data_IF_233928419308
#
_entry.id   IF_233928419308
#
_cell.length_a   1.000
_cell.length_b   1.000
_cell.length_c   1.000
_cell.angle_alpha   90.00
_cell.angle_beta   90.00
_cell.angle_gamma   90.00
#
_symmetry.space_group_name_H-M   'P 1'
#
loop_
_entity.id
_entity.type
_entity.pdbx_description
1 polymer ?
#
# COMPACT_ATOMS: atom_id res chain seq x y z
N UNK A 1 -29.55 -45.56 43.40
CA UNK A 1 -27.88 -45.04 43.15
C UNK A 1 -27.88 -44.30 41.85
N UNK A 2 -27.37 -42.94 42.21
CA UNK A 2 -27.57 -42.00 41.23
C UNK A 2 -26.11 -41.87 40.93
N UNK A 3 -26.04 -41.68 39.39
CA UNK A 3 -24.82 -42.00 38.60
C UNK A 3 -24.90 -40.48 37.99
N UNK A 4 -24.55 -39.66 38.73
CA UNK A 4 -24.61 -37.78 37.52
C UNK A 4 -23.06 -38.08 37.71
N UNK A 5 -22.69 -38.05 35.92
CA UNK A 5 -21.53 -38.09 35.42
C UNK A 5 -21.38 -36.75 35.15
N UNK A 6 -20.93 -35.60 35.68
CA UNK A 6 -20.45 -34.50 35.37
C UNK A 6 -19.33 -34.74 34.33
N UNK A 7 -19.37 -34.37 33.28
CA UNK A 7 -18.36 -34.29 32.50
C UNK A 7 -17.77 -32.63 31.97
N UNK A 8 -16.74 -32.50 32.41
CA UNK A 8 -15.94 -31.23 32.64
C UNK A 8 -15.50 -30.89 30.97
N UNK A 9 -16.17 -30.47 30.11
CA UNK A 9 -15.58 -29.92 28.43
C UNK A 9 -14.63 -28.53 28.81
N UNK A 10 -13.06 -29.28 29.40
CA UNK A 10 -12.02 -27.93 29.40
C UNK A 10 -11.87 -27.48 27.50
N UNK A 11 -12.70 -26.29 27.50
CA UNK A 11 -12.53 -25.77 26.04
C UNK A 11 -11.01 -24.74 26.11
N UNK A 12 -9.94 -25.88 26.12
CA UNK A 12 -8.86 -25.08 26.22
C UNK A 12 -8.85 -24.47 24.30
N UNK A 13 -9.12 -23.32 24.72
CA UNK A 13 -8.61 -22.18 23.31
C UNK A 13 -7.26 -21.59 23.71
N UNK A 14 -6.55 -22.83 23.02
CA UNK A 14 -4.87 -22.13 22.31
C UNK A 14 -5.23 -21.53 21.19
N UNK A 15 -5.45 -20.29 21.67
CA UNK A 15 -5.02 -19.23 20.59
C UNK A 15 -3.53 -18.56 20.83
N UNK A 16 -3.59 -19.63 19.57
CA UNK A 16 -2.09 -19.62 19.04
C UNK A 16 -1.65 -18.28 18.02
N UNK A 17 -1.51 -17.27 18.51
CA UNK A 17 -1.46 -15.58 17.98
C UNK A 17 0.19 -15.63 16.79
N UNK A 18 -0.24 -16.65 15.81
CA UNK A 18 0.62 -16.95 15.03
C UNK A 18 0.60 -15.36 14.15
N UNK A 19 1.79 -14.43 14.51
CA UNK A 19 2.03 -13.40 13.71
C UNK A 19 1.93 -13.60 12.77
N UNK A 20 0.92 -12.51 12.29
CA UNK A 20 0.47 -12.45 11.03
C UNK A 20 1.59 -11.62 10.61
N UNK A 21 2.75 -12.65 9.36
CA UNK A 21 3.25 -11.52 8.68
C UNK A 21 2.46 -10.81 7.61
N UNK A 22 2.82 -9.55 7.39
CA UNK A 22 2.49 -8.59 6.67
C UNK A 22 2.27 -9.06 5.26
N UNK A 23 1.00 -8.58 4.57
CA UNK A 23 0.36 -9.31 3.49
C UNK A 23 1.24 -8.24 2.29
N UNK A 24 1.56 -8.62 1.30
CA UNK A 24 2.27 -8.12 0.45
C UNK A 24 1.80 -7.53 -0.96
N UNK A 25 1.20 -6.61 -1.67
CA UNK A 25 0.64 -6.01 -2.62
C UNK A 25 1.95 -5.34 -3.99
N UNK A 26 1.15 -6.17 -5.27
CA UNK A 26 1.95 -5.96 -6.31
C UNK A 26 0.85 -5.10 -7.19
N UNK A 27 1.23 -4.47 -8.01
CA UNK A 27 0.89 -3.68 -8.98
C UNK A 27 1.06 -4.14 -10.25
N UNK A 28 -0.17 -4.38 -11.17
CA UNK A 28 0.03 -4.14 -12.51
C UNK A 28 -0.96 -3.24 -13.55
N UNK A 29 -0.19 -2.86 -13.74
CA UNK A 29 -1.23 -1.74 -15.08
C UNK A 29 -1.97 -2.32 -15.86
N UNK A 30 -2.51 -2.08 -16.91
CA UNK A 30 -2.94 -2.76 -17.62
C UNK A 30 -2.37 -2.36 -19.16
N UNK A 31 -1.37 -3.80 -19.72
CA UNK A 31 -0.43 -3.34 -20.53
C UNK A 31 -0.87 -4.26 -21.81
N UNK A 32 -1.74 -5.34 -21.92
CA UNK A 32 -2.51 -6.00 -22.96
C UNK A 32 -3.72 -6.38 -22.30
N UNK A 33 -4.26 -7.15 -23.48
CA UNK A 33 -5.50 -7.54 -23.23
C UNK A 33 -5.39 -8.92 -22.12
N UNK A 34 -6.37 -9.48 -21.77
CA UNK A 34 -6.32 -10.35 -20.77
C UNK A 34 -6.03 -11.44 -21.33
N UNK A 35 -6.32 -11.94 -23.05
CA UNK A 35 -5.99 -13.08 -23.32
C UNK A 35 -4.57 -13.74 -23.80
N UNK A 36 -4.06 -12.19 -23.96
CA UNK A 36 -2.50 -12.04 -24.13
C UNK A 36 -1.16 -11.79 -23.11
N UNK A 37 -2.33 -11.91 -21.56
CA UNK A 37 -1.79 -11.48 -20.61
C UNK A 37 -1.33 -12.93 -19.71
N UNK A 38 0.12 -13.36 -19.03
CA UNK A 38 0.27 -14.22 -18.58
C UNK A 38 0.80 -14.18 -17.15
N UNK A 39 0.83 -14.31 -16.40
CA UNK A 39 1.11 -14.57 -14.86
C UNK A 39 1.97 -15.45 -14.50
N UNK A 40 3.47 -15.06 -13.57
CA UNK A 40 4.36 -15.74 -12.89
C UNK A 40 4.34 -15.82 -12.19
N UNK A 41 4.38 -16.65 -10.95
CA UNK A 41 4.59 -16.72 -9.67
C UNK A 41 5.47 -17.63 -9.46
N UNK A 42 6.73 -17.07 -9.29
CA UNK A 42 7.90 -17.92 -8.17
C UNK A 42 7.76 -18.00 -7.08
N UNK A 43 7.74 -19.35 -6.10
CA UNK A 43 7.88 -19.47 -5.02
C UNK A 43 9.54 -19.75 -4.60
N UNK A 44 10.34 -19.32 -4.13
CA UNK A 44 11.42 -19.51 -3.45
C UNK A 44 11.93 -20.23 -2.51
N UNK A 45 10.77 -20.08 -1.23
CA UNK A 45 10.79 -20.52 0.08
C UNK A 45 10.85 -22.33 -0.01
N UNK A 46 10.90 -22.67 1.13
CA UNK A 46 10.69 -23.95 1.37
C UNK A 46 9.13 -24.52 2.04
N UNK A 47 8.69 -23.35 2.04
CA UNK A 47 7.11 -23.57 2.43
C UNK A 47 5.99 -23.27 1.23
N UNK A 48 4.83 -24.05 1.24
CA UNK A 48 4.07 -23.17 0.19
C UNK A 48 3.33 -22.03 0.43
N UNK A 49 3.15 -20.81 -0.64
CA UNK A 49 2.96 -19.98 -0.33
C UNK A 49 1.24 -19.52 -0.84
N UNK A 50 0.83 -18.60 -0.02
CA UNK A 50 -0.93 -18.13 -0.64
C UNK A 50 -0.72 -17.25 -1.18
N UNK A 51 -1.65 -16.56 -2.38
CA UNK A 51 -1.49 -15.34 -2.86
C UNK A 51 -3.17 -15.12 -3.42
N UNK A 52 -3.54 -14.23 -4.10
CA UNK A 52 -4.82 -13.57 -4.07
C UNK A 52 -4.26 -13.43 -5.51
N UNK A 53 -4.83 -12.82 -6.54
CA UNK A 53 -5.71 -11.58 -7.48
C UNK A 53 -6.25 -10.69 -7.07
N UNK A 54 -6.59 -9.65 -7.19
CA UNK A 54 -7.40 -8.54 -7.02
C UNK A 54 -7.63 -7.78 -7.90
N UNK A 55 -8.84 -7.50 -8.30
CA UNK A 55 -9.96 -6.92 -9.36
C UNK A 55 -10.77 -6.17 -8.81
N UNK A 56 -10.29 -4.71 -9.36
CA UNK A 56 -11.60 -3.51 -8.21
C UNK A 56 -12.66 -3.08 -9.42
N UNK A 57 -13.88 -3.11 -8.90
CA UNK A 57 -15.04 -3.07 -9.24
C UNK A 57 -16.17 -2.48 -8.38
N UNK A 58 -16.50 -1.12 -9.11
CA UNK A 58 -17.44 -0.45 -8.32
C UNK A 58 -17.19 -0.22 -7.02
N UNK A 59 -16.16 -0.09 -6.18
CA UNK A 59 -15.36 -0.25 -4.97
C UNK A 59 -15.56 -1.64 -4.19
N UNK A 60 -15.79 -2.95 -4.69
CA UNK A 60 -15.68 -4.36 -4.47
C UNK A 60 -14.47 -4.35 -5.02
N UNK A 61 -13.75 -5.57 -4.25
CA UNK A 61 -12.25 -6.28 -4.72
C UNK A 61 -12.72 -7.93 -5.00
N UNK A 62 -12.40 -7.84 -6.18
CA UNK A 62 -13.12 -9.83 -6.33
C UNK A 62 -11.48 -9.87 -6.30
N UNK A 63 -11.45 -11.72 -5.58
CA UNK A 63 -10.37 -12.06 -4.89
C UNK A 63 -10.59 -13.50 -5.78
N UNK A 64 -9.44 -14.19 -6.03
CA UNK A 64 -8.96 -15.00 -6.46
C UNK A 64 -7.67 -16.14 -5.93
N UNK A 65 -7.93 -16.87 -4.89
CA UNK A 65 -7.48 -17.35 -4.10
C UNK A 65 -6.63 -18.77 -5.11
N UNK A 66 -5.04 -18.39 -4.96
CA UNK A 66 -4.24 -19.52 -5.12
C UNK A 66 -3.18 -19.83 -4.01
N UNK A 67 -2.40 -21.08 -4.55
CA UNK A 67 -1.46 -21.63 -3.59
C UNK A 67 -0.21 -22.10 -4.66
N UNK A 68 0.83 -21.73 -4.80
CA UNK A 68 1.84 -22.22 -5.28
C UNK A 68 2.96 -22.90 -4.29
N UNK A 69 3.16 -24.56 -4.81
CA UNK A 69 4.28 -25.07 -3.96
C UNK A 69 5.42 -24.74 -3.43
N UNK A 70 6.48 -25.05 -2.98
CA UNK A 70 7.65 -24.85 -2.34
C UNK A 70 8.60 -24.60 -3.27
N UNK A 71 9.46 -24.14 -3.69
CA UNK A 71 10.29 -23.68 -4.88
C UNK A 71 10.04 -24.15 -6.22
N UNK A 72 8.73 -23.86 -6.32
CA UNK A 72 7.83 -23.78 -7.66
C UNK A 72 7.70 -22.91 -8.39
N UNK A 73 7.26 -22.98 -9.30
CA UNK A 73 6.70 -21.53 -10.30
C UNK A 73 5.26 -21.94 -10.67
N UNK A 74 4.48 -20.96 -10.84
CA UNK A 74 2.77 -21.37 -11.18
C UNK A 74 2.85 -20.48 -12.66
N UNK A 75 2.14 -20.54 -13.69
CA UNK A 75 1.41 -19.65 -14.43
C UNK A 75 0.18 -19.68 -14.69
N UNK A 76 -0.54 -18.58 -14.85
CA UNK A 76 -2.25 -18.01 -14.62
C UNK A 76 -2.31 -16.97 -15.93
N UNK A 77 -3.22 -17.53 -16.25
CA UNK A 77 -4.03 -16.53 -17.73
C UNK A 77 -4.52 -15.15 -17.10
N UNK A 78 -4.66 -14.54 -17.59
CA UNK A 78 -5.34 -13.12 -17.39
C UNK A 78 -6.94 -13.37 -17.50
N UNK A 79 -6.87 -14.21 -18.37
CA UNK A 79 -8.52 -14.61 -18.60
C UNK A 79 -9.34 -15.25 -17.54
N UNK A 80 -8.35 -15.50 -16.42
CA UNK A 80 -9.02 -16.75 -15.32
C UNK A 80 -9.44 -15.87 -14.15
N UNK A 81 -9.13 -14.77 -14.19
CA UNK A 81 -9.22 -13.65 -13.41
C UNK A 81 -9.98 -12.31 -13.48
N UNK A 82 -9.10 -11.61 -14.55
CA UNK A 82 -9.21 -10.93 -15.68
C UNK A 82 -9.98 -10.76 -16.77
N UNK A 83 -11.21 -9.77 -16.56
CA UNK A 83 -11.98 -9.69 -18.10
C UNK A 83 -11.96 -7.61 -18.21
N UNK A 84 -11.18 -7.06 -17.61
CA UNK A 84 -11.50 -5.48 -17.85
C UNK A 84 -10.36 -4.90 -18.76
N UNK A 85 -10.52 -3.53 -18.98
CA UNK A 85 -9.25 -3.01 -19.49
C UNK A 85 -7.96 -2.15 -17.92
N UNK A 86 -8.76 -2.04 -17.04
CA UNK A 86 -8.08 -1.52 -15.59
C UNK A 86 -6.96 -2.38 -15.26
N UNK A 87 -6.19 -1.79 -14.23
CA UNK A 87 -4.93 -2.58 -13.39
C UNK A 87 -5.49 -3.35 -12.66
N UNK A 88 -4.59 -4.44 -12.28
CA UNK A 88 -5.13 -5.30 -10.70
C UNK A 88 -4.02 -5.21 -10.15
N UNK A 89 -4.03 -6.05 -9.10
CA UNK A 89 -2.95 -6.04 -7.79
C UNK A 89 -2.87 -7.71 -7.64
N UNK A 90 -1.83 -8.41 -7.28
CA UNK A 90 -1.33 -9.63 -6.83
C UNK A 90 -1.09 -9.56 -5.55
N UNK A 91 -1.62 -10.27 -4.52
CA UNK A 91 -1.32 -9.96 -2.89
C UNK A 91 -0.88 -11.78 -2.51
N UNK A 92 0.61 -11.12 -2.32
CA UNK A 92 1.08 -12.37 -1.10
C UNK A 92 0.81 -12.31 0.67
N UNK A 93 0.29 -13.32 0.98
CA UNK A 93 0.39 -13.97 2.31
C UNK A 93 1.44 -13.22 2.95
N UNK A 94 2.43 -13.23 2.81
CA UNK A 94 4.06 -13.23 3.19
C UNK A 94 4.62 -12.10 2.40
N UNK A 95 5.06 -11.19 2.79
CA UNK A 95 6.03 -10.07 2.21
C UNK A 95 7.70 -10.48 1.59
N UNK A 96 8.22 -10.44 0.98
CA UNK A 96 9.07 -11.22 0.59
C UNK A 96 9.16 -12.48 -0.25
N UNK A 97 8.07 -13.27 0.22
CA UNK A 97 8.22 -14.72 0.12
C UNK A 97 7.95 -14.89 -1.85
N UNK A 98 7.29 -14.38 -2.35
CA UNK A 98 6.74 -14.23 -3.97
C UNK A 98 7.48 -13.06 -4.65
N UNK A 99 7.82 -13.90 -6.45
CA UNK A 99 7.94 -13.03 -7.66
C UNK A 99 7.18 -13.23 -8.32
N UNK A 100 6.31 -12.19 -8.75
CA UNK A 100 5.71 -12.14 -9.70
C UNK A 100 5.77 -11.58 -11.31
N UNK A 101 5.68 -12.35 -12.49
CA UNK A 101 6.05 -11.82 -13.47
C UNK A 101 5.10 -11.63 -14.49
N UNK A 102 4.66 -10.33 -14.68
CA UNK A 102 3.61 -10.62 -16.09
C UNK A 102 4.42 -10.21 -17.28
N UNK A 103 3.94 -11.12 -18.00
CA UNK A 103 3.96 -11.10 -19.76
C UNK A 103 2.87 -10.47 -20.46
N UNK A 104 3.26 -9.85 -21.88
CA UNK A 104 2.86 -9.34 -22.58
C UNK A 104 3.09 -9.57 -23.90
N UNK A 105 3.01 -9.72 -25.02
CA UNK A 105 3.33 -10.36 -26.07
C UNK A 105 4.67 -9.37 -26.85
N UNK A 106 5.05 -7.77 -26.35
CA UNK A 106 6.02 -7.26 -26.58
C UNK A 106 6.76 -6.87 -24.98
N UNK A 107 6.17 -7.14 -24.25
CA UNK A 107 6.61 -6.57 -22.41
C UNK A 107 6.95 -7.79 -21.75
N UNK A 108 7.89 -7.91 -20.98
CA UNK A 108 7.97 -8.42 -19.72
C UNK A 108 8.57 -7.80 -18.31
N UNK A 109 7.70 -7.89 -17.53
CA UNK A 109 7.42 -7.03 -16.37
C UNK A 109 7.37 -7.71 -15.37
N UNK A 110 9.12 -7.38 -14.14
CA UNK A 110 8.69 -7.99 -12.79
C UNK A 110 7.75 -6.79 -11.89
N UNK A 111 6.70 -7.37 -11.48
CA UNK A 111 5.45 -6.56 -10.16
C UNK A 111 6.53 -5.62 -9.17
N UNK A 112 6.11 -4.70 -9.09
CA UNK A 112 6.85 -3.61 -7.49
C UNK A 112 5.43 -3.69 -7.19
N UNK A 113 5.66 -3.21 -5.94
CA UNK A 113 4.93 -2.73 -4.51
C UNK A 113 5.06 -1.33 -4.18
N UNK A 114 6.04 -0.62 -5.18
CA UNK A 114 6.13 0.71 -4.85
C UNK A 114 5.05 1.52 -5.25
N UNK A 115 4.46 2.06 -4.07
CA UNK A 115 3.01 3.01 -4.06
C UNK A 115 3.34 4.72 -4.23
N UNK A 116 4.51 4.89 -3.72
CA UNK A 116 4.63 6.50 -3.55
C UNK A 116 4.23 7.84 -4.45
N UNK A 117 3.66 8.69 -4.21
CA UNK A 117 3.42 9.90 -5.17
C UNK A 117 4.87 10.66 -5.63
N UNK A 118 6.12 10.03 -5.14
CA UNK A 118 7.20 10.20 -5.66
C UNK A 118 7.67 9.11 -6.24
N UNK A 119 8.17 9.06 -7.35
CA UNK A 119 9.05 8.33 -7.59
C UNK A 119 10.44 8.47 -8.98
N UNK A 120 11.62 7.77 -8.96
CA UNK A 120 13.04 8.28 -9.81
C UNK A 120 12.82 7.01 -10.11
N UNK A 121 12.68 6.94 -11.69
CA UNK A 121 13.24 6.10 -12.96
C UNK A 121 14.98 6.48 -13.48
N UNK A 122 15.83 5.38 -13.30
CA UNK A 122 17.36 5.89 -13.77
C UNK A 122 17.44 5.31 -14.97
N UNK A 123 18.54 5.63 -16.13
CA UNK A 123 18.29 4.97 -17.26
C UNK A 123 19.96 5.23 -17.29
N UNK A 124 20.99 4.11 -18.12
CA UNK A 124 21.69 4.25 -18.60
C UNK A 124 21.86 5.39 -20.33
N UNK A 125 23.31 5.51 -20.76
CA UNK A 125 23.89 6.62 -21.50
C UNK A 125 22.87 5.99 -22.61
N UNK A 126 22.78 6.95 -23.83
CA UNK A 126 21.72 6.62 -25.13
C UNK A 126 20.29 6.13 -25.42
N UNK A 127 19.69 6.74 -23.86
CA UNK A 127 18.40 6.47 -24.25
C UNK A 127 17.73 7.43 -24.09
N UNK A 128 16.60 7.67 -25.44
CA UNK A 128 16.12 8.84 -26.00
C UNK A 128 14.54 8.73 -25.95
N UNK A 129 14.55 7.24 -25.79
CA UNK A 129 12.78 6.87 -25.72
C UNK A 129 12.59 6.09 -24.71
N UNK A 130 11.05 5.96 -24.13
CA UNK A 130 10.92 5.53 -22.99
C UNK A 130 9.04 5.03 -23.20
N UNK A 131 8.93 3.97 -22.70
CA UNK A 131 7.38 3.60 -22.35
C UNK A 131 7.17 3.91 -21.43
N UNK A 132 6.36 4.68 -21.18
CA UNK A 132 5.89 4.60 -19.63
C UNK A 132 4.13 3.90 -19.07
N UNK A 133 4.16 3.73 -18.08
CA UNK A 133 2.66 3.10 -17.21
C UNK A 133 2.57 3.24 -16.28
N UNK A 134 1.36 4.17 -16.04
CA UNK A 134 1.39 4.88 -14.74
C UNK A 134 -0.01 4.18 -14.44
N UNK A 135 -0.37 3.73 -13.02
CA UNK A 135 -1.47 3.15 -12.89
C UNK A 135 -2.09 3.92 -11.28
N UNK A 136 -2.97 4.32 -11.64
CA UNK A 136 -3.51 5.40 -10.44
C UNK A 136 -3.93 4.64 -9.08
N UNK A 137 -3.73 4.89 -7.88
CA UNK A 137 -3.76 3.91 -6.83
C UNK A 137 -4.86 4.73 -5.89
N UNK A 138 -5.00 5.94 -6.35
CA UNK A 138 -5.93 6.54 -5.32
C UNK A 138 -7.47 6.74 -6.03
N UNK A 139 -8.39 6.92 -5.10
CA UNK A 139 -10.25 6.33 -5.46
C UNK A 139 -10.50 8.02 -6.94
N UNK A 140 -9.91 8.65 -6.36
CA UNK A 140 -10.57 9.81 -7.18
C UNK A 140 -9.42 10.37 -8.57
N UNK A 141 -9.31 11.56 -9.18
CA UNK A 141 -8.85 11.44 -10.16
C UNK A 141 -7.68 11.92 -9.41
N UNK A 142 -6.02 11.64 -9.89
CA UNK A 142 -4.76 12.33 -9.78
C UNK A 142 -4.10 12.94 -11.01
N UNK A 143 -3.49 14.13 -10.40
CA UNK A 143 -2.69 14.63 -11.36
C UNK A 143 -1.47 14.11 -11.14
N UNK A 144 -0.69 13.93 -12.68
CA UNK A 144 0.76 13.49 -12.41
C UNK A 144 1.37 14.15 -13.01
N UNK A 145 2.72 14.81 -12.92
CA UNK A 145 3.85 15.50 -13.15
C UNK A 145 5.10 14.53 -13.77
N UNK A 146 5.52 14.55 -14.94
CA UNK A 146 7.06 13.62 -15.17
C UNK A 146 7.48 15.14 -15.93
N UNK A 147 8.85 14.63 -15.18
CA UNK A 147 9.77 15.44 -15.81
C UNK A 147 11.26 14.41 -16.05
N UNK A 148 11.44 14.98 -16.86
CA UNK A 148 13.03 13.65 -17.73
C UNK A 148 14.36 15.04 -17.44
N UNK A 149 15.22 14.60 -16.77
CA UNK A 149 16.67 15.22 -16.71
C UNK A 149 17.99 14.15 -17.34
N UNK A 150 18.85 15.68 -18.20
CA UNK A 150 19.93 14.79 -18.40
C UNK A 150 20.62 14.60 -17.36
N UNK A 151 22.09 14.00 -18.14
CA UNK A 151 23.16 13.80 -17.41
C UNK A 151 23.73 14.94 -16.38
N UNK A 152 23.80 15.96 -16.79
CA UNK A 152 23.81 17.31 -15.81
C UNK A 152 22.78 17.87 -15.05
N UNK A 153 21.75 16.95 -14.73
CA UNK A 153 20.22 17.19 -14.09
C UNK A 153 19.76 18.56 -14.69
N UNK A 154 20.20 18.65 -16.00
CA UNK A 154 19.24 20.09 -16.98
C UNK A 154 18.12 19.24 -16.97
N UNK A 155 16.66 19.84 -16.87
CA UNK A 155 15.34 19.26 -17.21
C UNK A 155 14.80 20.20 -18.64
N UNK A 156 15.11 18.40 -19.83
CA UNK A 156 14.94 17.80 -21.09
C UNK A 156 13.50 18.37 -21.02
N UNK A 157 12.19 18.01 -20.65
CA UNK A 157 10.76 18.33 -20.93
C UNK A 157 10.19 17.88 -19.90
N UNK A 158 9.12 18.67 -19.65
CA UNK A 158 7.83 18.22 -18.47
C UNK A 158 6.75 17.85 -19.30
N UNK A 159 6.03 16.86 -18.51
CA UNK A 159 4.29 16.41 -19.08
C UNK A 159 3.54 16.01 -18.14
N UNK A 160 2.47 16.68 -18.15
CA UNK A 160 1.33 16.59 -17.13
C UNK A 160 0.21 15.60 -17.67
N UNK A 161 -0.58 14.99 -16.44
CA UNK A 161 -1.04 13.70 -17.34
C UNK A 161 -2.36 13.83 -15.99
N UNK A 162 -3.51 13.14 -16.63
CA UNK A 162 -4.34 13.53 -15.40
C UNK A 162 -4.70 11.51 -15.57
N UNK A 163 -5.09 11.06 -14.64
CA UNK A 163 -5.64 9.64 -14.19
C UNK A 163 -7.01 9.96 -13.23
N UNK A 164 -8.08 9.57 -14.39
CA UNK A 164 -9.15 9.81 -13.66
C UNK A 164 -10.13 9.00 -12.39
N UNK A 165 -9.87 7.78 -13.06
CA UNK A 165 -10.10 7.10 -11.85
C UNK A 165 -9.11 5.86 -10.95
N UNK A 166 -10.07 5.17 -10.02
CA UNK A 166 -9.28 3.76 -8.98
C UNK A 166 -8.72 3.17 -10.40
N UNK A 167 -7.47 2.89 -10.03
CA UNK A 167 -6.81 2.13 -11.09
C UNK A 167 -7.19 1.96 -12.78
N UNK A 168 -7.01 3.19 -13.37
CA UNK A 168 -7.17 3.39 -14.48
C UNK A 168 -5.14 3.54 -15.01
N UNK A 169 -4.79 2.79 -16.09
CA UNK A 169 -4.00 3.16 -16.51
C UNK A 169 -3.76 4.16 -17.38
N UNK A 170 -2.52 4.51 -17.47
CA UNK A 170 -2.15 5.70 -18.81
C UNK A 170 -0.49 5.11 -19.35
N UNK A 171 -0.86 4.95 -20.44
CA UNK A 171 0.48 4.20 -21.73
C UNK A 171 1.09 5.16 -22.11
N UNK A 172 1.92 5.94 -22.20
CA UNK A 172 2.34 6.63 -22.98
C UNK A 172 4.34 6.27 -23.64
N UNK A 173 4.01 6.42 -24.90
CA UNK A 173 5.65 6.42 -25.72
C UNK A 173 5.96 8.12 -25.72
N UNK A 174 7.26 7.79 -24.82
CA UNK A 174 7.77 9.07 -24.46
C UNK A 174 8.98 9.26 -25.46
N UNK A 175 9.11 10.52 -26.56
CA UNK A 175 10.19 10.55 -27.07
C UNK A 175 11.07 12.00 -26.94
N UNK A 176 12.34 11.92 -27.30
CA UNK A 176 12.87 12.75 -25.87
C UNK A 176 13.79 13.13 -26.96
N UNK A 177 14.48 14.99 -27.21
CA UNK A 177 15.31 15.21 -28.08
C UNK A 177 16.69 14.99 -27.86
N UNK A 178 17.03 14.68 -26.72
CA UNK A 178 18.16 14.24 -25.58
C UNK A 178 18.55 13.42 -24.77
N UNK A 179 19.41 12.36 -24.79
CA UNK A 179 19.60 11.68 -23.77
C UNK A 179 19.08 11.81 -22.53
N UNK A 180 17.97 10.67 -21.88
CA UNK A 180 17.65 10.92 -20.56
C UNK A 180 18.04 10.25 -19.67
N UNK A 181 18.60 10.83 -18.14
CA UNK A 181 19.62 10.25 -17.06
C UNK A 181 18.57 9.00 -16.03
N UNK A 182 17.18 10.28 -16.16
CA UNK A 182 16.19 10.02 -15.06
C UNK A 182 15.12 10.50 -15.59
N UNK A 183 14.05 10.20 -14.73
CA UNK A 183 12.38 10.67 -14.84
C UNK A 183 12.16 10.52 -13.48
N UNK A 184 11.56 11.73 -13.61
CA UNK A 184 10.95 11.60 -11.95
C UNK A 184 9.16 12.09 -12.43
N UNK A 185 8.73 11.51 -11.01
CA UNK A 185 7.15 11.22 -11.06
C UNK A 185 6.83 11.65 -10.09
N UNK A 186 5.88 12.65 -10.29
CA UNK A 186 5.15 13.45 -8.84
C UNK A 186 3.81 13.35 -9.10
N UNK A 187 3.03 12.60 -8.13
CA UNK A 187 1.27 13.13 -8.37
C UNK A 187 0.78 13.79 -6.53
N UNK A 188 -0.10 13.98 -6.64
CA UNK A 188 -1.29 14.48 -5.59
C UNK A 188 -1.21 13.45 -4.52
N UNK A 189 -1.82 12.17 -5.13
CA UNK A 189 -1.85 10.91 -4.42
C UNK A 189 -0.72 9.81 -4.43
N UNK A 190 -0.51 8.62 -4.48
CA UNK A 190 -0.48 7.32 -4.08
C UNK A 190 -0.11 7.12 -5.85
N UNK A 191 0.74 6.59 -6.34
CA UNK A 191 0.89 6.24 -7.67
C UNK A 191 1.52 4.89 -7.90
N UNK A 192 1.68 4.23 -8.93
CA UNK A 192 2.31 3.34 -9.56
C UNK A 192 2.70 3.40 -10.97
N UNK A 193 4.25 3.30 -11.10
CA UNK A 193 4.90 4.11 -12.09
C UNK A 193 5.73 2.84 -13.00
N UNK A 194 6.03 2.16 -13.66
CA UNK A 194 6.67 1.51 -14.61
C UNK A 194 7.29 2.27 -16.10
N UNK A 195 8.48 1.97 -16.41
CA UNK A 195 8.94 2.44 -17.51
C UNK A 195 10.31 1.87 -18.12
N UNK A 196 9.64 1.25 -19.75
CA UNK A 196 10.89 0.38 -20.22
C UNK A 196 11.76 1.69 -21.02
N UNK A 197 12.81 1.00 -21.53
CA UNK A 197 13.59 1.87 -22.31
C UNK A 197 14.44 0.72 -23.50
N UNK A 198 15.02 1.38 -24.30
CA UNK A 198 15.74 0.47 -25.51
C UNK A 198 14.57 -0.58 -26.06
N UNK A 199 15.34 -1.52 -27.43
CA UNK A 199 14.84 -1.84 -28.21
C UNK A 199 14.75 -3.08 -27.70
N UNK A 200 15.16 -3.63 -26.55
CA UNK A 200 14.53 -4.99 -25.55
C UNK A 200 14.07 -4.72 -24.85
N UNK A 201 12.98 -3.46 -24.70
CA UNK A 201 11.97 -3.16 -23.60
C UNK A 201 12.36 -3.64 -22.33
N UNK A 202 13.84 -2.86 -21.34
CA UNK A 202 13.99 -3.23 -20.50
C UNK A 202 13.67 -2.39 -19.51
N UNK A 203 12.76 -3.28 -18.35
CA UNK A 203 12.51 -2.27 -17.38
C UNK A 203 13.67 -1.44 -16.31
N UNK A 204 12.82 -0.55 -16.04
CA UNK A 204 13.56 0.50 -14.87
C UNK A 204 12.51 0.45 -13.80
N UNK A 205 13.17 0.25 -12.61
CA UNK A 205 12.34 0.20 -11.48
C UNK A 205 12.55 1.41 -10.92
N UNK A 206 11.39 1.43 -10.21
CA UNK A 206 10.65 2.41 -9.51
C UNK A 206 11.69 2.39 -7.91
N UNK A 207 11.95 4.12 -8.01
CA UNK A 207 12.78 3.96 -6.74
C UNK A 207 12.05 5.24 -5.91
N UNK A 208 11.51 4.96 -4.75
CA UNK A 208 11.05 5.93 -3.85
C UNK A 208 11.76 6.34 -2.62
N UNK A 209 13.01 6.94 -3.11
CA UNK A 209 13.61 8.02 -2.03
C UNK A 209 13.16 8.28 -0.67
N UNK A 210 13.08 9.27 -0.69
CA UNK A 210 12.14 10.26 -0.37
C UNK A 210 11.21 10.40 -0.02
N UNK A 211 10.39 10.22 1.17
CA UNK A 211 8.58 10.48 1.98
C UNK A 211 8.57 11.67 1.16
N UNK A 212 7.24 11.20 0.71
CA UNK A 212 6.16 12.27 0.84
C UNK A 212 6.38 13.77 1.66
N UNK A 213 7.03 14.68 1.49
CA UNK A 213 6.48 16.03 2.32
C UNK A 213 4.92 16.49 2.72
N UNK A 214 4.51 16.31 3.76
CA UNK A 214 2.89 16.58 3.85
C UNK A 214 3.34 18.14 4.99
N UNK A 215 1.72 18.68 4.55
CA UNK A 215 1.60 19.94 5.35
C UNK A 215 0.37 19.95 6.59
N UNK A 216 1.12 19.45 7.35
CA UNK A 216 0.26 19.15 8.44
C UNK A 216 -0.60 20.40 9.20
N UNK A 217 -1.56 20.20 9.65
CA UNK A 217 -2.46 21.32 10.59
C UNK A 217 -1.11 21.65 12.19
N UNK A 218 -0.75 22.69 12.16
CA UNK A 218 0.06 23.18 13.71
C UNK A 218 -0.62 23.48 14.70
N UNK A 219 -2.11 23.22 14.82
CA UNK A 219 -2.29 23.38 16.17
C UNK A 219 -2.81 21.84 16.64
N UNK A 220 -3.08 21.29 15.59
CA UNK A 220 -2.82 19.64 16.48
C UNK A 220 -1.81 18.82 17.19
N UNK A 221 -2.05 17.51 17.73
CA UNK A 221 -0.97 16.92 17.84
C UNK A 221 -1.25 15.68 17.28
N UNK A 222 -0.23 15.08 17.18
CA UNK A 222 0.12 14.07 15.83
C UNK A 222 0.80 12.35 17.17
N UNK A 223 -0.27 11.68 16.73
CA UNK A 223 0.35 10.46 17.17
C UNK A 223 0.31 9.40 16.74
N UNK A 224 1.49 8.58 16.22
CA UNK A 224 1.66 7.35 15.94
C UNK A 224 1.60 6.08 16.58
N UNK A 225 0.17 5.68 15.57
CA UNK A 225 -0.55 4.21 16.12
C UNK A 225 -0.13 3.23 15.14
N UNK A 226 0.66 1.96 16.05
CA UNK A 226 1.69 0.53 15.26
C UNK A 226 0.78 -0.68 15.68
N UNK A 227 0.95 -1.84 15.34
CA UNK A 227 0.78 -2.84 15.52
C UNK A 227 1.76 -3.34 16.94
N UNK A 228 0.96 -3.87 18.22
CA UNK A 228 2.23 -4.49 18.91
C UNK A 228 2.95 -5.74 18.33
N UNK A 229 4.48 -6.23 18.59
CA UNK A 229 5.14 -7.64 18.24
C UNK A 229 6.45 -6.64 17.48
N UNK A 230 7.26 -7.72 17.01
CA UNK A 230 8.70 -7.45 16.28
C UNK A 230 8.71 -7.28 15.34
N UNK A 231 7.31 -7.02 14.14
CA UNK A 231 7.26 -6.95 12.87
C UNK A 231 6.06 -6.34 12.65
N UNK A 232 5.83 -4.39 13.19
CA UNK A 232 4.91 -4.25 12.95
C UNK A 232 4.20 -3.84 11.83
N UNK A 233 4.02 -4.41 10.91
CA UNK A 233 3.65 -4.34 9.44
C UNK A 233 1.62 -3.24 9.58
N UNK A 234 2.46 -1.89 9.17
CA UNK A 234 1.32 -1.16 9.16
C UNK A 234 1.52 -0.33 10.48
N UNK A 235 1.33 1.01 9.68
CA UNK A 235 1.81 2.11 10.80
C UNK A 235 0.48 3.00 10.73
N UNK A 236 -0.36 4.17 11.71
CA UNK A 236 -1.21 4.83 10.81
C UNK A 236 -0.96 6.25 11.73
N UNK A 237 -1.12 7.40 11.53
CA UNK A 237 -1.24 9.16 12.03
C UNK A 237 -2.31 9.57 12.57
N UNK A 238 -2.72 9.35 13.93
CA UNK A 238 -4.11 10.30 14.20
C UNK A 238 -3.46 11.58 14.67
N UNK A 239 -4.52 12.86 14.44
CA UNK A 239 -4.43 13.84 14.66
C UNK A 239 -5.32 14.18 15.73
N UNK A 240 -5.49 14.78 17.23
CA UNK A 240 -5.87 15.36 17.99
C UNK A 240 -5.75 16.57 18.37
N UNK A 241 -6.98 17.08 18.95
CA UNK A 241 -6.97 18.57 19.50
C UNK A 241 -7.28 18.73 20.80
N UNK A 242 -7.97 17.37 21.34
CA UNK A 242 -8.80 17.26 22.35
C UNK A 242 -7.78 16.75 23.33
N UNK A 243 -7.64 17.95 24.67
CA UNK A 243 -6.50 17.86 25.64
C UNK A 243 -6.90 16.19 26.67
N UNK A 244 -7.97 16.14 26.59
CA UNK A 244 -8.49 14.47 27.29
C UNK A 244 -8.05 13.70 26.64
N UNK A 245 -8.50 13.32 24.93
CA UNK A 245 -7.93 12.27 23.98
C UNK A 245 -6.09 12.48 23.96
N UNK A 246 -5.52 13.79 24.03
CA UNK A 246 -4.38 13.95 24.06
C UNK A 246 -3.58 13.25 25.32
N UNK A 247 -4.34 13.72 26.53
CA UNK A 247 -3.94 13.14 27.37
C UNK A 247 -3.90 11.62 27.64
N UNK A 248 -4.76 10.61 27.24
CA UNK A 248 -4.95 9.42 27.12
C UNK A 248 -4.57 8.86 26.02
N UNK A 249 -3.88 9.63 24.95
CA UNK A 249 -2.54 9.04 24.37
C UNK A 249 -1.11 9.30 24.88
N UNK A 250 -1.05 10.06 25.59
CA UNK A 250 0.10 9.87 26.40
C UNK A 250 0.19 9.13 27.56
N UNK A 251 -0.70 8.75 28.42
CA UNK A 251 -0.50 7.93 29.26
C UNK A 251 -0.94 6.45 28.64
N UNK A 252 -1.24 6.34 27.48
CA UNK A 252 -1.21 4.59 27.16
C UNK A 252 0.41 4.58 26.28
N UNK A 253 1.24 5.55 25.73
CA UNK A 253 2.65 6.14 25.99
C UNK A 253 3.48 5.36 26.86
N UNK A 254 3.11 5.93 27.96
CA UNK A 254 3.82 5.57 29.48
C UNK A 254 3.76 4.82 29.97
N UNK A 255 2.18 3.79 29.54
CA UNK A 255 1.86 2.82 30.39
C UNK A 255 1.12 1.94 28.76
N UNK A 256 2.15 1.38 28.14
CA UNK A 256 1.48 0.15 27.54
C UNK A 256 0.59 -0.80 27.72
N UNK A 257 0.63 -1.27 28.91
CA UNK A 257 -0.27 -2.26 29.81
C UNK A 257 -1.86 -2.01 29.52
N UNK A 258 -1.66 -0.24 29.30
CA UNK A 258 -3.29 -0.20 29.63
C UNK A 258 -4.51 -0.54 27.97
N UNK A 259 -3.37 -0.75 26.95
CA UNK A 259 -4.06 -1.44 25.77
C UNK A 259 -5.42 -1.03 25.28
N UNK A 260 -5.56 -0.10 25.12
CA UNK A 260 -6.75 0.99 24.76
C UNK A 260 -7.00 0.99 23.40
N UNK A 261 -7.96 0.89 22.44
CA UNK A 261 -8.24 0.38 21.26
C UNK A 261 -8.84 2.01 20.56
N UNK A 262 -8.24 2.23 19.60
CA UNK A 262 -8.43 3.74 18.85
C UNK A 262 -9.61 3.37 18.17
N UNK A 263 -10.66 4.10 18.60
CA UNK A 263 -12.08 4.06 18.03
C UNK A 263 -11.99 5.07 17.21
N UNK A 264 -12.13 5.08 16.08
CA UNK A 264 -12.30 6.37 15.18
C UNK A 264 -12.98 6.55 13.70
N UNK A 265 -13.11 7.56 12.67
CA UNK A 265 -13.92 7.46 11.90
C UNK A 265 -12.72 7.81 10.85
N UNK A 266 -12.46 7.64 9.57
CA UNK A 266 -11.82 7.72 8.80
C UNK A 266 -12.78 8.55 7.37
N UNK A 267 -11.99 9.44 6.41
CA UNK A 267 -12.14 10.08 5.37
C UNK A 267 -11.29 9.79 4.49
N UNK A 268 -11.72 10.02 3.26
CA UNK A 268 -10.73 10.42 1.88
C UNK A 268 -9.67 11.26 2.33
N UNK A 269 -8.59 10.58 1.75
CA UNK A 269 -7.09 11.57 1.78
C UNK A 269 -6.72 11.47 2.84
N UNK A 270 -5.46 11.98 2.50
CA UNK A 270 -4.26 11.58 3.68
C UNK A 270 -4.32 12.78 4.93
N UNK A 271 -4.94 13.76 5.05
CA UNK A 271 -5.48 15.29 5.48
C UNK A 271 -4.01 15.78 5.73
N UNK A 272 -3.17 15.49 4.89
CA UNK A 272 -1.59 15.50 5.19
C UNK A 272 -0.49 15.63 6.19
N UNK A 273 -0.82 14.35 7.06
CA UNK A 273 -0.38 13.90 8.16
C UNK A 273 -0.52 11.98 8.06
N UNK A 274 -1.39 11.81 7.19
CA UNK A 274 -1.34 10.22 7.79
C UNK A 274 -0.66 9.24 6.52
N UNK A 275 0.11 8.46 6.90
CA UNK A 275 1.11 7.64 6.02
C UNK A 275 1.64 6.36 7.23
N UNK A 276 2.07 5.46 6.43
CA UNK A 276 2.59 3.88 6.55
C UNK A 276 3.90 4.19 7.08
N UNK A 277 4.83 4.96 8.09
CA UNK A 277 6.01 5.06 8.73
C UNK A 277 6.54 3.91 8.64
N UNK A 278 6.50 2.89 8.83
CA UNK A 278 7.31 1.79 8.82
C UNK A 278 7.17 1.01 7.33
N UNK A 279 6.37 1.63 6.50
CA UNK A 279 6.83 0.84 5.29
C UNK A 279 7.82 1.33 4.37
N UNK A 280 8.62 0.60 3.73
CA UNK A 280 9.79 0.99 2.72
C UNK A 280 9.41 2.61 1.70
N UNK A 281 8.55 2.68 1.01
CA UNK A 281 8.20 3.84 0.60
C UNK A 281 7.46 5.32 1.39
N UNK A 282 7.26 4.89 2.71
CA UNK A 282 6.30 5.41 3.29
C UNK A 282 5.17 6.55 2.82
N UNK A 283 5.04 6.02 1.89
CA UNK A 283 3.49 6.45 0.75
C UNK A 283 2.83 6.86 1.80
N UNK A 284 1.73 8.37 1.63
CA UNK A 284 1.10 9.02 2.44
C UNK A 284 -0.18 7.73 1.98
N UNK A 285 -0.97 7.28 2.90
CA UNK A 285 -2.51 7.00 2.85
C UNK A 285 -3.36 7.47 2.01
N UNK A 286 -4.48 6.56 1.40
CA UNK A 286 -5.06 7.54 0.36
C UNK A 286 -6.22 7.89 1.37
N UNK A 287 -6.20 7.54 2.49
CA UNK A 287 -7.32 7.78 3.76
C UNK A 287 -6.23 8.81 5.20
N UNK A 288 -7.51 8.79 5.82
CA UNK A 288 -7.04 9.90 6.96
C UNK A 288 -7.93 9.76 8.27
N UNK A 289 -7.67 9.61 9.61
CA UNK A 289 -8.55 9.53 10.46
C UNK A 289 -9.21 10.81 10.86
N UNK A 290 -10.33 11.01 10.95
CA UNK A 290 -10.73 12.78 10.67
C UNK A 290 -11.54 12.82 12.45
N UNK A 291 -11.95 11.83 12.99
CA UNK A 291 -12.20 11.73 14.40
C UNK A 291 -11.75 10.51 15.05
N UNK A 292 -11.74 11.06 16.27
CA UNK A 292 -11.14 9.93 17.83
C UNK A 292 -12.07 9.63 18.40
N UNK A 293 -13.28 8.70 18.40
CA UNK A 293 -14.27 8.75 19.18
C UNK A 293 -13.99 8.51 20.80
N UNK A 294 -12.96 7.49 21.19
CA UNK A 294 -12.72 7.72 22.06
C UNK A 294 -11.21 6.35 22.34
N UNK A 295 -10.67 5.90 23.14
CA UNK A 295 -9.52 4.84 23.91
C UNK A 295 -10.61 4.01 24.38
N UNK A 296 -10.91 2.73 23.92
CA UNK A 296 -11.96 1.71 24.42
C UNK A 296 -11.19 0.98 25.04
N UNK A 297 -11.61 0.00 25.91
CA UNK A 297 -11.17 -1.56 26.47
C UNK A 297 -11.88 -2.38 25.21
N UNK A 298 -12.91 -2.30 24.80
CA UNK A 298 -13.63 -3.23 23.74
C UNK A 298 -13.99 -2.52 22.35
N UNK A 299 -13.78 -2.85 21.55
CA UNK A 299 -14.73 -2.21 20.27
C UNK A 299 -15.29 -3.40 19.26
N UNK A 300 -16.27 -3.43 18.55
CA UNK A 300 -16.98 -3.90 17.47
C UNK A 300 -16.26 -4.49 16.60
N UNK A 301 -16.34 -6.11 16.12
CA UNK A 301 -15.27 -6.50 15.14
C UNK A 301 -15.51 -6.36 13.81
N UNK A 302 -16.32 -5.42 14.18
CA UNK A 302 -16.72 -5.03 12.37
C UNK A 302 -15.82 -3.89 11.85
N UNK A 303 -15.32 -3.27 12.67
CA UNK A 303 -14.35 -2.40 12.83
C UNK A 303 -12.65 -2.60 12.85
N UNK A 304 -12.54 -3.84 13.03
CA UNK A 304 -11.25 -4.51 13.14
C UNK A 304 -10.41 -4.58 12.10
N UNK A 305 -9.07 -4.79 11.79
CA UNK A 305 -8.41 -4.68 10.85
C UNK A 305 -7.44 -4.35 10.76
N UNK A 306 -6.70 -3.70 9.79
CA UNK A 306 -5.28 -3.16 9.71
C UNK A 306 -5.33 -1.83 8.83
N UNK A 307 -4.71 -0.55 8.72
CA UNK A 307 -4.28 0.33 7.86
C UNK A 307 -3.87 -0.11 6.42
N UNK A 308 -2.94 -0.91 5.92
CA UNK A 308 -2.74 -1.86 4.78
C UNK A 308 -4.68 -2.34 4.78
N UNK A 309 -5.69 -2.61 5.08
CA UNK A 309 -6.63 -3.99 5.03
C UNK A 309 -7.13 -2.53 4.34
N UNK A 310 -7.35 -1.63 5.24
CA UNK A 310 -8.03 0.21 4.75
C UNK A 310 -7.86 0.87 3.62
N UNK A 311 -6.21 0.67 3.42
CA UNK A 311 -6.11 1.00 1.76
C UNK A 311 -6.56 0.16 0.82
N UNK A 312 -6.40 -1.26 1.30
CA UNK A 312 -7.06 -1.75 -0.09
C UNK A 312 -8.82 -1.67 -0.39
N UNK A 313 -8.99 -1.86 0.90
CA UNK A 313 -10.65 -1.46 0.67
C UNK A 313 -11.24 -0.44 0.92
N UNK A 314 -10.89 0.56 0.86
CA UNK A 314 -10.79 1.88 1.16
C UNK A 314 -12.68 2.36 1.18
N UNK A 315 -12.94 1.81 -0.71
CA UNK A 315 -14.19 2.46 -1.09
C UNK A 315 -15.34 1.69 -0.10
N UNK A 316 -15.29 0.42 0.04
CA UNK A 316 -16.01 -0.36 0.78
C UNK A 316 -15.95 0.19 1.91
N UNK A 317 -14.96 0.33 2.58
CA UNK A 317 -14.93 0.96 4.23
C UNK A 317 -16.07 2.42 4.44
N UNK A 318 -15.62 3.11 3.59
CA UNK A 318 -16.25 4.57 3.38
C UNK A 318 -17.28 4.37 3.25
N UNK A 319 -18.27 3.50 2.61
CA UNK A 319 -19.65 2.86 2.44
C UNK A 319 -20.25 2.60 3.54
N UNK A 320 -19.18 1.75 4.36
CA UNK A 320 -19.79 0.94 5.78
C UNK A 320 -19.99 2.21 6.85
N UNK A 321 -19.29 3.52 6.74
CA UNK A 321 -19.92 4.06 7.47
C UNK A 321 -18.07 5.10 7.70
N UNK A 322 -16.89 4.35 7.15
CA UNK A 322 -15.91 4.76 8.00
C UNK A 322 -15.01 4.47 9.40
N UNK A 323 -15.80 3.72 9.43
CA UNK A 323 -15.36 3.35 11.17
C UNK A 323 -13.89 2.54 11.21
N UNK A 324 -13.39 2.40 12.23
CA UNK A 324 -11.87 1.76 12.31
C UNK A 324 -11.78 1.70 13.88
N UNK A 325 -11.38 0.44 14.51
CA UNK A 325 -11.14 0.10 15.57
C UNK A 325 -10.14 -0.91 15.50
N UNK A 326 -9.21 -1.11 15.20
CA UNK A 326 -8.03 -1.86 15.16
C UNK A 326 -7.30 -2.64 16.32
N UNK A 327 -7.37 -3.90 16.75
CA UNK A 327 -7.48 -4.76 18.04
C UNK A 327 -5.86 -4.85 18.48
N UNK A 328 -5.42 -4.81 17.31
CA UNK A 328 -3.69 -4.81 17.75
C UNK A 328 -3.00 -3.86 17.32
N UNK A 329 -3.76 -2.02 17.35
CA UNK A 329 -3.07 -1.31 17.28
C UNK A 329 -3.04 -0.54 18.36
N UNK A 330 -1.71 -0.21 19.10
CA UNK A 330 -2.48 0.91 19.67
C UNK A 330 -1.06 2.11 19.06
N UNK A 331 -1.37 3.36 20.32
CA UNK A 331 -0.58 4.68 20.21
C UNK A 331 0.79 4.25 20.98
N UNK A 332 1.61 4.69 20.46
CA UNK A 332 3.15 4.48 20.45
C UNK A 332 4.32 5.57 20.82
N UNK A 333 3.94 6.02 19.91
CA UNK A 333 4.73 7.32 20.01
C UNK A 333 3.65 8.73 19.70
N UNK A 334 4.22 9.88 20.59
CA UNK A 334 3.66 11.28 20.20
C UNK A 334 4.90 12.09 19.02
N UNK A 335 4.36 12.07 18.12
CA UNK A 335 5.33 12.92 17.00
C UNK A 335 5.44 14.56 16.56
N UNK A 336 6.80 14.85 16.27
CA UNK A 336 6.95 16.23 16.35
C UNK A 336 6.20 16.43 14.84
N UNK A 337 6.29 17.43 14.96
CA UNK A 337 5.96 18.19 13.47
C UNK A 337 6.98 18.56 12.28
N UNK A 338 7.99 18.00 12.59
CA UNK A 338 9.23 17.57 11.74
C UNK A 338 9.32 16.40 11.11
N UNK A 339 8.80 15.23 12.00
CA UNK A 339 8.35 13.56 11.82
C UNK A 339 7.54 13.42 10.99
N UNK A 340 6.39 14.24 11.07
CA UNK A 340 4.87 14.66 10.23
C UNK A 340 4.96 15.08 9.17
N UNK A 341 5.53 15.81 8.73
CA UNK A 341 6.25 16.75 7.55
C UNK A 341 7.17 15.83 6.78
N UNK A 342 8.04 15.50 7.16
CA UNK A 342 9.01 14.71 6.47
C UNK A 342 9.07 13.00 6.46
N UNK A 343 8.58 12.47 7.24
CA UNK A 343 8.62 11.13 6.84
C UNK A 343 9.47 10.18 7.95
N UNK A 344 10.33 11.12 8.67
CA UNK A 344 11.74 10.62 9.08
C UNK A 344 11.52 10.54 10.72
N UNK A 345 11.29 9.86 11.42
CA UNK A 345 11.43 9.71 12.79
C UNK A 345 12.66 9.79 13.03
N UNK A 346 12.57 10.27 14.52
CA UNK A 346 13.67 10.55 15.16
C UNK A 346 14.20 9.35 15.96
N UNK A 347 15.67 8.77 15.98
CA UNK A 347 16.03 7.89 16.41
C UNK A 347 15.53 8.26 17.86
#
# INVERSE_FOLDING_TARGET
MDFSTKVFILISMFFATSVARGAEIFYAPALCAPEEMMIFVANKTAEPQKWWTQVYHDGLVDEVFQEVDAKAEMKISGTSFWNGTQGFALKALNANTLRFTLTCPQQKMLLGSVTSPFATHYFPTGISALKLSLLNLYLNSNQVTLKAFDLSGALIEEKYLRLEKHYDTQNLKWILNRDVARVEISGAARLHSEIFFGDDERQSPPVAMTPATLQPDLNKKYFLVAAKGQSPNGSFVIALDDEEKIRTAREQITTPELEKIVVARIALGNDQHNRAFNSRDKSPYSWSVTDVDAFADFAHIDCDGSPDLIEERLQQRLNEGGRICFWRYRVVRELSLPEVITGILKP
#
